data_IF_353606520069
#
_entry.id   IF_353606520069
#
_cell.length_a   1.000
_cell.length_b   1.000
_cell.length_c   1.000
_cell.angle_alpha   90.00
_cell.angle_beta   90.00
_cell.angle_gamma   90.00
#
_symmetry.space_group_name_H-M   'P 1'
#
loop_
_entity.id
_entity.type
_entity.pdbx_description
1 polymer ?
#
# COMPACT_ATOMS: atom_id res chain seq x y z
N UNK A 1 19.80 -12.82 -1.26
CA UNK A 1 19.04 -14.53 -0.98
C UNK A 1 18.59 -14.31 0.25
N UNK A 2 17.39 -15.02 0.79
CA UNK A 2 16.96 -15.35 1.98
C UNK A 2 16.54 -16.77 1.95
N UNK A 3 17.51 -18.17 2.27
CA UNK A 3 17.03 -19.22 1.67
C UNK A 3 16.45 -19.62 3.10
N UNK A 4 15.85 -21.10 3.46
CA UNK A 4 16.23 -22.20 4.32
C UNK A 4 14.90 -21.37 5.41
N UNK A 5 14.09 -20.86 4.72
CA UNK A 5 12.45 -20.15 5.55
C UNK A 5 11.95 -21.66 6.70
N UNK A 6 11.82 -20.77 7.36
CA UNK A 6 10.87 -22.26 8.63
C UNK A 6 9.30 -21.90 8.15
N UNK A 7 9.23 -22.90 8.06
CA UNK A 7 7.58 -23.43 8.26
C UNK A 7 7.16 -24.58 8.83
N UNK A 8 5.81 -24.55 8.69
CA UNK A 8 5.31 -25.80 9.20
C UNK A 8 4.85 -26.77 8.58
N UNK A 9 4.67 -28.11 7.94
CA UNK A 9 4.05 -29.16 7.30
C UNK A 9 3.09 -29.75 8.41
N UNK A 10 2.36 -30.35 7.65
CA UNK A 10 1.02 -31.14 8.37
C UNK A 10 1.67 -32.73 8.72
N UNK A 11 1.89 -32.86 9.93
CA UNK A 11 2.09 -33.79 10.83
C UNK A 11 1.06 -34.97 9.94
N UNK A 12 2.02 -36.40 9.90
CA UNK A 12 1.10 -37.73 10.16
C UNK A 12 0.04 -37.41 11.40
N UNK A 13 -1.43 -37.77 11.35
CA UNK A 13 -1.93 -38.44 12.60
C UNK A 13 -1.74 -39.42 13.24
N UNK A 14 -0.49 -40.37 12.88
CA UNK A 14 0.39 -41.13 13.86
C UNK A 14 1.61 -40.64 14.72
N UNK A 15 1.56 -39.14 14.68
CA UNK A 15 3.04 -38.40 15.03
C UNK A 15 2.47 -37.34 16.29
N UNK A 16 1.03 -37.95 16.85
CA UNK A 16 1.10 -37.23 18.00
C UNK A 16 1.54 -35.45 18.03
N UNK A 17 1.95 -34.84 16.94
CA UNK A 17 1.60 -33.63 16.53
C UNK A 17 1.00 -33.58 15.48
N UNK A 18 0.68 -31.83 15.46
CA UNK A 18 -0.13 -31.61 14.07
C UNK A 18 0.51 -30.33 13.37
N UNK A 19 1.59 -30.80 13.62
CA UNK A 19 2.61 -29.68 12.22
C UNK A 19 4.33 -30.21 13.03
N UNK A 20 5.20 -30.16 11.99
CA UNK A 20 6.35 -30.28 12.08
C UNK A 20 7.05 -28.92 11.42
N UNK A 21 8.11 -28.53 11.80
CA UNK A 21 8.70 -27.55 11.64
C UNK A 21 9.61 -27.58 10.82
N UNK A 22 9.79 -27.39 9.21
CA UNK A 22 10.38 -27.55 7.90
C UNK A 22 11.31 -26.08 7.43
N UNK A 23 12.25 -26.59 7.27
CA UNK A 23 13.25 -25.25 6.14
C UNK A 23 13.38 -25.30 4.77
N UNK A 24 12.26 -24.38 3.88
CA UNK A 24 12.08 -24.51 2.65
C UNK A 24 12.01 -23.40 2.35
N UNK A 25 11.58 -22.78 1.06
CA UNK A 25 11.29 -21.15 0.26
C UNK A 25 12.95 -20.69 0.21
N UNK A 26 12.80 -20.21 -0.88
CA UNK A 26 13.83 -19.45 -1.20
C UNK A 26 13.07 -18.02 -1.80
N UNK A 27 14.26 -16.72 -1.17
CA UNK A 27 13.23 -15.74 -1.97
C UNK A 27 14.38 -14.56 -2.19
N UNK A 28 14.40 -13.93 -3.00
CA UNK A 28 15.64 -13.29 -3.30
C UNK A 28 14.95 -11.59 -3.17
N UNK A 29 15.69 -10.60 -2.24
CA UNK A 29 15.85 -9.07 -2.57
C UNK A 29 16.66 -8.64 -3.41
N UNK A 30 16.06 -7.60 -3.95
CA UNK A 30 16.85 -6.62 -5.27
C UNK A 30 16.67 -5.41 -4.82
N UNK A 31 17.57 -4.36 -5.23
CA UNK A 31 17.24 -3.05 -5.06
C UNK A 31 18.42 -1.82 -5.64
N UNK A 32 18.28 -1.08 -4.92
CA UNK A 32 19.49 0.10 -5.43
C UNK A 32 19.14 1.32 -4.64
N UNK A 33 19.92 1.94 -4.14
CA UNK A 33 19.81 3.17 -3.51
C UNK A 33 20.89 4.21 -3.94
N UNK A 34 20.30 5.43 -4.15
CA UNK A 34 21.07 6.43 -4.83
C UNK A 34 20.80 8.00 -4.15
N UNK A 35 22.04 8.53 -3.53
CA UNK A 35 21.69 10.17 -3.00
C UNK A 35 22.90 10.82 -3.13
N UNK A 36 21.84 11.96 -3.63
CA UNK A 36 22.54 13.01 -4.30
C UNK A 36 22.95 14.63 -3.09
N UNK A 37 24.08 14.77 -2.96
CA UNK A 37 24.20 15.76 -2.28
C UNK A 37 24.22 17.28 -2.82
N UNK A 38 23.79 18.45 -2.89
CA UNK A 38 24.56 19.77 -3.58
C UNK A 38 24.36 20.53 -2.42
N UNK A 39 25.62 21.58 -2.90
CA UNK A 39 25.83 22.82 -2.27
C UNK A 39 25.01 23.88 -3.92
N UNK A 40 23.68 24.33 -3.49
CA UNK A 40 23.37 25.29 -4.30
C UNK A 40 23.73 26.62 -4.41
N UNK A 41 24.60 27.04 -3.35
CA UNK A 41 24.45 28.38 -3.29
C UNK A 41 25.12 28.68 -1.95
N UNK A 42 26.37 29.18 -2.07
CA UNK A 42 26.97 29.87 -0.86
C UNK A 42 27.11 31.49 -0.87
N UNK A 43 27.09 32.09 -0.14
CA UNK A 43 28.02 33.51 -0.05
C UNK A 43 28.68 33.49 1.33
N UNK A 44 30.19 33.51 1.32
CA UNK A 44 30.98 32.94 2.68
C UNK A 44 30.54 34.12 4.04
N UNK A 45 30.04 33.03 4.72
CA UNK A 45 29.68 33.80 6.05
C UNK A 45 28.11 34.27 6.65
N UNK A 46 27.44 34.32 5.13
CA UNK A 46 26.23 35.41 5.66
C UNK A 46 25.12 34.10 4.85
N UNK A 47 25.84 33.68 3.66
CA UNK A 47 23.87 32.36 3.49
C UNK A 47 25.08 31.26 2.66
N UNK A 48 24.47 30.02 2.92
CA UNK A 48 24.57 28.43 2.58
C UNK A 48 23.48 28.10 2.42
N UNK A 49 23.43 27.41 1.51
CA UNK A 49 21.87 26.05 0.97
C UNK A 49 21.96 25.43 0.00
N UNK A 50 22.28 24.17 0.49
CA UNK A 50 22.48 22.60 0.59
C UNK A 50 21.08 21.92 0.63
N UNK A 51 21.39 20.82 -0.60
CA UNK A 51 20.37 20.01 -0.85
C UNK A 51 20.42 18.77 -0.68
N UNK A 52 20.18 17.71 -0.31
CA UNK A 52 19.96 15.71 -0.28
C UNK A 52 18.83 15.68 -1.07
N UNK A 53 18.92 14.91 -1.77
CA UNK A 53 17.87 13.96 -2.74
C UNK A 53 18.30 12.88 -2.69
N UNK A 54 17.48 11.78 -2.01
CA UNK A 54 17.76 10.53 -1.81
C UNK A 54 16.84 9.37 -2.63
N UNK A 55 16.96 8.78 -3.43
CA UNK A 55 16.18 7.73 -3.91
C UNK A 55 16.68 6.40 -3.71
N UNK A 56 15.08 5.50 -3.39
CA UNK A 56 15.42 3.80 -3.61
C UNK A 56 14.57 3.10 -3.88
N UNK A 57 14.97 1.85 -4.55
CA UNK A 57 13.82 1.01 -5.22
C UNK A 57 14.57 -0.28 -4.28
N UNK A 58 13.07 -1.25 -3.58
CA UNK A 58 13.36 -2.62 -3.43
C UNK A 58 12.50 -3.21 -4.14
N UNK A 59 12.64 -4.33 -4.09
CA UNK A 59 11.46 -5.48 -4.55
C UNK A 59 12.00 -6.84 -3.54
N UNK A 60 10.88 -7.83 -3.64
CA UNK A 60 11.18 -9.16 -3.05
C UNK A 60 10.39 -10.41 -4.27
N UNK A 61 10.89 -11.04 -4.18
CA UNK A 61 10.37 -12.02 -5.61
C UNK A 61 11.00 -13.70 -5.00
N UNK A 62 9.65 -14.30 -4.96
CA UNK A 62 9.74 -15.82 -4.55
C UNK A 62 10.93 -16.72 -5.66
N UNK A 63 12.02 -17.39 -5.58
CA UNK A 63 12.36 -18.37 -6.53
C UNK A 63 11.97 -20.07 -6.19
N UNK A 64 11.82 -20.15 -4.91
CA UNK A 64 11.12 -21.62 -4.63
C UNK A 64 9.88 -20.89 -3.53
N UNK A 65 9.02 -22.18 -3.67
CA UNK A 65 8.27 -22.41 -2.33
C UNK A 65 7.63 -23.43 -2.08
N UNK A 66 7.25 -23.55 -0.76
CA UNK A 66 7.19 -24.92 -0.05
C UNK A 66 6.07 -25.76 -0.80
N UNK A 67 7.01 -26.72 -1.10
CA UNK A 67 6.89 -27.81 -1.93
C UNK A 67 5.23 -28.90 -1.70
N UNK A 68 4.83 -28.56 -0.60
CA UNK A 68 3.97 -29.40 -0.01
C UNK A 68 2.82 -28.55 0.39
N UNK A 69 2.33 -27.45 -0.03
CA UNK A 69 1.81 -26.43 0.36
C UNK A 69 0.86 -25.97 -0.54
N UNK A 70 -0.43 -26.49 -0.36
CA UNK A 70 -1.46 -26.26 -1.66
C UNK A 70 -1.69 -24.89 -1.79
N UNK A 71 -1.34 -24.57 -2.88
CA UNK A 71 -1.16 -22.58 -3.65
C UNK A 71 -2.65 -22.84 -4.84
N UNK A 72 -3.46 -22.23 -4.70
CA UNK A 72 -3.80 -22.07 -5.83
C UNK A 72 -2.73 -21.55 -7.30
N UNK A 73 -3.12 -22.10 -8.46
CA UNK A 73 -2.35 -22.02 -9.61
C UNK A 73 -2.13 -20.54 -9.89
N UNK A 74 -2.84 -19.59 -9.64
CA UNK A 74 -2.30 -18.29 -9.37
C UNK A 74 -1.81 -17.77 -9.06
N UNK A 75 -1.43 -18.31 -7.95
CA UNK A 75 -0.10 -17.99 -6.94
C UNK A 75 1.46 -18.65 -7.09
N UNK A 76 1.55 -19.76 -8.06
CA UNK A 76 2.86 -20.50 -8.23
C UNK A 76 3.55 -19.87 -9.67
N UNK A 77 3.43 -18.88 -9.76
CA UNK A 77 3.68 -17.99 -11.38
C UNK A 77 5.55 -17.72 -10.72
N UNK A 78 6.08 -18.15 -11.87
CA UNK A 78 8.01 -18.02 -11.33
C UNK A 78 8.07 -16.47 -11.14
N UNK A 79 8.86 -15.71 -10.35
CA UNK A 79 9.15 -14.74 -9.74
C UNK A 79 8.31 -13.76 -9.39
N UNK A 80 7.50 -14.40 -8.56
CA UNK A 80 6.22 -13.82 -8.23
C UNK A 80 6.66 -12.84 -6.59
N UNK A 81 6.15 -11.64 -6.38
CA UNK A 81 6.90 -10.94 -5.60
C UNK A 81 5.92 -11.58 -4.08
N UNK A 82 6.91 -11.50 -3.32
CA UNK A 82 6.66 -11.97 -1.98
C UNK A 82 5.53 -11.16 -1.19
N UNK A 83 5.48 -9.56 -1.31
CA UNK A 83 4.46 -8.77 -1.03
C UNK A 83 3.23 -8.99 -2.54
N UNK A 84 2.54 -10.08 -2.55
CA UNK A 84 1.82 -9.39 -3.87
C UNK A 84 0.01 -9.63 -3.67
N UNK A 85 -0.81 -8.71 -3.61
CA UNK A 85 -2.30 -9.13 -3.68
C UNK A 85 -2.77 -9.33 -4.82
N UNK A 86 -4.18 -10.38 -5.26
CA UNK A 86 -4.53 -10.67 -5.97
C UNK A 86 -5.72 -10.50 -6.11
N UNK A 87 -6.00 -9.92 -7.32
CA UNK A 87 -7.92 -9.16 -7.32
C UNK A 87 -8.48 -10.03 -8.56
N UNK A 88 -9.42 -9.83 -8.88
CA UNK A 88 -10.35 -9.30 -10.38
C UNK A 88 -10.35 -7.99 -10.44
N UNK A 89 -10.21 -7.63 -11.87
CA UNK A 89 -10.39 -6.22 -12.21
C UNK A 89 -11.58 -6.24 -12.52
N UNK A 90 -12.66 -4.92 -12.39
CA UNK A 90 -13.72 -5.04 -12.45
C UNK A 90 -14.21 -3.14 -13.25
N UNK A 91 -15.45 -3.59 -13.95
CA UNK A 91 -15.58 -3.08 -15.15
C UNK A 91 -16.89 -2.02 -14.81
N UNK A 92 -17.26 -2.06 -13.16
CA UNK A 92 -18.39 -1.13 -13.02
C UNK A 92 -19.37 -2.36 -11.93
N UNK A 93 -20.97 -1.86 -11.89
CA UNK A 93 -21.96 -2.47 -11.08
C UNK A 93 -22.94 -3.19 -12.33
N UNK A 94 -23.32 -4.77 -12.17
CA UNK A 94 -24.58 -5.06 -12.79
C UNK A 94 -25.56 -4.27 -12.50
N UNK A 95 -26.41 -3.69 -14.08
CA UNK A 95 -27.62 -2.79 -13.57
C UNK A 95 -29.06 -3.89 -13.11
N UNK A 96 -30.21 -2.88 -12.91
CA UNK A 96 -31.12 -3.58 -11.92
C UNK A 96 -31.89 -4.36 -13.08
N UNK A 97 -31.52 -4.09 -14.58
CA UNK A 97 -32.53 -4.93 -15.71
C UNK A 97 -31.40 -6.14 -16.26
N UNK A 98 -29.82 -6.39 -16.09
CA UNK A 98 -29.13 -7.02 -16.12
C UNK A 98 -28.40 -6.91 -17.77
N UNK A 99 -29.15 -5.36 -18.04
CA UNK A 99 -28.54 -5.15 -19.69
C UNK A 99 -27.40 -5.44 -19.85
N UNK A 100 -26.42 -5.00 -18.57
CA UNK A 100 -24.88 -4.51 -18.93
C UNK A 100 -24.27 -5.57 -18.98
N UNK A 101 -24.85 -6.81 -18.39
CA UNK A 101 -23.92 -7.80 -17.87
C UNK A 101 -23.16 -9.08 -19.00
N UNK A 102 -22.16 -8.75 -19.22
CA UNK A 102 -21.65 -9.53 -20.03
C UNK A 102 -21.66 -11.12 -20.09
N UNK A 103 -21.43 -11.75 -21.09
CA UNK A 103 -21.71 -12.96 -21.24
C UNK A 103 -20.83 -13.82 -19.92
N UNK A 104 -19.02 -13.19 -20.50
CA UNK A 104 -18.21 -14.39 -19.11
C UNK A 104 -19.26 -14.10 -17.85
N UNK A 105 -19.65 -13.25 -17.21
CA UNK A 105 -19.92 -13.21 -15.86
C UNK A 105 -21.36 -14.31 -15.75
N UNK A 106 -21.74 -14.87 -16.68
CA UNK A 106 -22.69 -15.88 -16.54
C UNK A 106 -22.34 -17.47 -16.26
N UNK A 107 -20.91 -17.63 -16.20
CA UNK A 107 -20.14 -18.50 -15.56
C UNK A 107 -19.90 -18.65 -14.58
N UNK A 108 -20.17 -17.25 -13.81
CA UNK A 108 -20.10 -17.02 -11.99
C UNK A 108 -21.75 -18.14 -11.27
N UNK A 109 -21.66 -17.99 -9.68
CA UNK A 109 -22.41 -18.67 -9.47
C UNK A 109 -23.61 -17.77 -9.08
N UNK A 110 -25.12 -17.85 -9.52
CA UNK A 110 -26.50 -16.75 -9.73
C UNK A 110 -25.91 -15.78 -8.67
N UNK A 111 -25.28 -15.87 -7.19
CA UNK A 111 -25.65 -14.79 -6.53
C UNK A 111 -24.62 -13.72 -6.91
N UNK A 112 -23.58 -13.56 -7.92
CA UNK A 112 -22.53 -13.20 -8.16
C UNK A 112 -23.23 -12.50 -9.85
N UNK A 113 -24.29 -12.73 -10.47
CA UNK A 113 -25.21 -12.41 -11.56
C UNK A 113 -26.39 -11.19 -10.92
N UNK A 114 -26.28 -11.40 -9.95
CA UNK A 114 -27.37 -10.00 -9.50
C UNK A 114 -27.27 -8.76 -9.65
N UNK A 115 -28.17 -8.01 -9.55
CA UNK A 115 -28.12 -6.60 -9.94
C UNK A 115 -27.24 -5.71 -8.40
N UNK A 116 -26.53 -5.04 -8.83
CA UNK A 116 -25.27 -4.17 -8.04
C UNK A 116 -24.20 -5.17 -7.68
N UNK A 117 -23.82 -6.43 -7.89
CA UNK A 117 -22.66 -6.92 -8.51
C UNK A 117 -21.76 -6.71 -9.02
N UNK A 118 -20.34 -6.68 -8.69
CA UNK A 118 -18.92 -6.19 -9.76
C UNK A 118 -19.18 -6.65 -11.24
N UNK A 119 -18.82 -5.78 -12.03
CA UNK A 119 -19.03 -6.80 -13.14
C UNK A 119 -17.29 -7.24 -13.30
N UNK A 120 -17.12 -8.35 -13.29
CA UNK A 120 -15.76 -8.97 -13.63
C UNK A 120 -15.08 -8.67 -14.86
N UNK A 121 -13.94 -8.15 -14.95
CA UNK A 121 -13.54 -8.23 -16.49
C UNK A 121 -12.66 -9.66 -16.85
N UNK A 122 -13.30 -9.76 -18.23
CA UNK A 122 -12.49 -11.42 -18.74
C UNK A 122 -11.39 -10.54 -18.68
N UNK A 123 -9.91 -11.09 -18.49
CA UNK A 123 -8.84 -10.38 -18.76
C UNK A 123 -8.07 -11.48 -20.06
N UNK A 124 -8.34 -12.65 -20.08
CA UNK A 124 -8.24 -13.35 -21.18
C UNK A 124 -8.74 -13.91 -22.41
N UNK A 125 -9.69 -13.08 -22.54
CA UNK A 125 -10.92 -13.13 -23.39
C UNK A 125 -11.52 -14.80 -23.96
N UNK A 126 -11.49 -15.27 -23.15
CA UNK A 126 -12.18 -16.39 -23.26
C UNK A 126 -13.81 -16.69 -22.76
N UNK A 127 -14.84 -15.76 -22.36
CA UNK A 127 -15.91 -15.48 -22.34
C UNK A 127 -16.16 -16.24 -21.07
N UNK A 128 -15.16 -16.36 -20.15
CA UNK A 128 -15.47 -17.18 -18.75
C UNK A 128 -15.14 -16.43 -18.00
N UNK A 129 -14.97 -16.30 -16.75
CA UNK A 129 -14.43 -15.72 -15.41
C UNK A 129 -14.27 -17.24 -14.16
N UNK A 130 -12.37 -17.01 -14.77
CA UNK A 130 -12.34 -18.19 -13.85
C UNK A 130 -10.49 -17.67 -13.12
N UNK A 131 -9.59 -18.25 -12.48
CA UNK A 131 -8.34 -18.11 -11.90
C UNK A 131 -7.46 -17.38 -12.86
N UNK A 132 -7.72 -17.69 -14.21
CA UNK A 132 -6.97 -17.18 -14.71
C UNK A 132 -7.28 -15.50 -15.20
N UNK A 133 -8.06 -15.10 -14.89
CA UNK A 133 -8.61 -13.93 -14.76
C UNK A 133 -8.13 -13.17 -13.58
N UNK A 134 -7.73 -13.84 -12.52
CA UNK A 134 -6.61 -13.20 -11.34
C UNK A 134 -5.45 -12.35 -11.55
N UNK A 135 -5.72 -11.07 -11.39
CA UNK A 135 -4.86 -10.39 -11.43
C UNK A 135 -3.57 -9.80 -10.14
N UNK A 136 -2.47 -10.13 -10.38
CA UNK A 136 -1.49 -9.51 -9.03
C UNK A 136 -0.56 -8.24 -9.01
N UNK A 137 -0.90 -7.59 -8.04
CA UNK A 137 -0.19 -6.38 -7.70
C UNK A 137 0.57 -6.19 -6.47
N UNK A 138 2.07 -5.91 -7.07
CA UNK A 138 3.02 -5.57 -5.42
C UNK A 138 2.62 -4.34 -4.54
N UNK A 139 2.59 -4.74 -3.50
CA UNK A 139 2.45 -4.03 -2.80
C UNK A 139 3.41 -2.74 -2.11
N UNK A 140 4.99 -3.56 -2.13
CA UNK A 140 6.18 -2.47 -1.99
C UNK A 140 5.65 -1.30 -3.02
N UNK A 141 6.19 -0.12 -2.75
CA UNK A 141 6.78 1.26 -3.22
C UNK A 141 7.50 0.75 -4.13
N UNK A 142 6.96 1.19 -5.73
CA UNK A 142 8.14 1.01 -6.63
C UNK A 142 9.39 2.05 -6.36
N UNK A 143 9.63 3.12 -5.98
CA UNK A 143 10.34 4.34 -5.46
C UNK A 143 9.86 4.70 -3.88
N UNK A 144 10.95 5.14 -3.53
CA UNK A 144 11.39 6.06 -2.11
C UNK A 144 11.68 7.37 -2.25
N UNK A 145 11.32 8.09 -1.96
CA UNK A 145 12.22 9.60 -1.61
C UNK A 145 12.37 10.08 -0.83
N UNK A 146 13.47 10.69 -0.12
CA UNK A 146 14.19 11.91 0.96
C UNK A 146 14.62 12.97 0.03
N UNK A 147 13.71 13.72 0.39
CA UNK A 147 14.25 15.29 0.36
C UNK A 147 14.79 16.21 1.43
N UNK A 148 15.83 16.56 1.64
CA UNK A 148 16.76 17.29 2.81
C UNK A 148 16.42 18.84 1.87
N UNK A 149 16.82 20.37 2.67
CA UNK A 149 17.03 21.57 2.24
C UNK A 149 17.39 21.84 3.81
N UNK A 150 18.60 22.38 3.72
CA UNK A 150 19.38 23.10 4.61
C UNK A 150 20.01 24.36 4.37
N UNK A 151 18.94 25.60 5.30
CA UNK A 151 19.52 27.31 4.76
C UNK A 151 20.37 27.25 5.68
N UNK A 152 21.74 27.93 5.89
CA UNK A 152 21.91 29.12 6.89
C UNK A 152 22.16 30.41 6.33
N UNK A 153 21.87 31.30 7.44
CA UNK A 153 21.65 32.55 7.03
C UNK A 153 22.25 32.94 8.34
N UNK A 154 23.60 33.52 8.59
CA UNK A 154 24.57 33.53 9.20
C UNK A 154 24.66 32.33 10.83
N UNK A 155 23.84 33.12 11.86
CA UNK A 155 23.28 32.36 12.74
C UNK A 155 22.18 31.44 12.95
N UNK A 156 21.44 31.61 12.16
CA UNK A 156 20.25 31.05 11.96
C UNK A 156 20.43 29.67 10.86
N UNK A 157 19.96 28.94 11.24
CA UNK A 157 19.44 27.66 10.42
C UNK A 157 18.54 26.83 9.93
N UNK A 158 17.50 26.99 9.14
CA UNK A 158 16.19 26.15 8.44
C UNK A 158 16.51 24.57 7.69
N UNK A 159 15.93 23.87 8.84
CA UNK A 159 15.98 22.54 7.72
C UNK A 159 14.86 21.85 7.35
N UNK A 160 14.45 21.42 6.58
CA UNK A 160 13.33 21.28 5.70
C UNK A 160 13.71 19.53 5.04
N UNK A 161 12.65 18.78 5.51
CA UNK A 161 13.20 17.43 5.02
C UNK A 161 11.47 16.52 4.76
N UNK A 162 11.56 16.49 3.27
CA UNK A 162 10.20 15.75 3.01
C UNK A 162 10.50 14.34 2.65
N UNK A 163 9.80 13.41 2.38
CA UNK A 163 9.64 12.29 2.39
C UNK A 163 8.28 11.51 1.82
N UNK A 164 8.81 10.65 0.40
CA UNK A 164 7.36 10.22 -0.33
C UNK A 164 7.94 8.73 -0.85
N UNK A 165 6.40 7.71 -1.07
CA UNK A 165 6.39 6.94 -1.40
C UNK A 165 5.41 7.13 -2.50
N UNK A 166 6.19 6.48 -3.65
CA UNK A 166 5.24 6.47 -5.02
C UNK A 166 5.25 5.15 -5.74
N UNK A 167 3.78 4.84 -6.05
CA UNK A 167 3.48 3.45 -7.08
C UNK A 167 3.09 1.94 -5.62
N UNK A 168 2.98 2.76 -4.88
CA UNK A 168 2.83 2.04 -3.07
C UNK A 168 1.01 1.30 -3.14
N UNK A 169 1.00 0.11 -3.39
CA UNK A 169 -0.87 -0.15 -2.69
C UNK A 169 -0.92 -1.14 -2.02
N UNK A 170 -2.48 -0.21 -1.14
CA UNK A 170 -2.72 -0.77 0.00
C UNK A 170 -4.23 -1.38 -0.07
N UNK A 171 -3.78 -2.39 1.04
CA UNK A 171 -5.76 -3.00 1.07
C UNK A 171 -6.79 -1.50 1.59
N UNK A 172 -7.73 -1.50 1.72
CA UNK A 172 -8.35 -0.21 2.38
C UNK A 172 -9.44 -0.93 2.72
N UNK A 173 -9.50 -0.95 4.44
CA UNK A 173 -9.76 -1.80 5.55
C UNK A 173 -10.74 -0.93 5.77
N UNK A 174 -10.62 0.58 5.86
CA UNK A 174 -11.80 1.46 6.19
C UNK A 174 -12.69 1.31 5.10
N UNK A 175 -12.35 1.76 3.92
CA UNK A 175 -13.42 1.83 2.72
C UNK A 175 -14.39 0.36 2.98
N UNK A 176 -13.78 -0.70 3.03
CA UNK A 176 -13.79 -2.22 2.83
C UNK A 176 -15.21 -2.45 3.93
N UNK A 177 -15.09 -1.51 5.30
CA UNK A 177 -15.85 -2.06 5.96
C UNK A 177 -17.32 -1.22 6.29
N UNK A 178 -16.59 -0.02 5.70
CA UNK A 178 -17.39 1.40 4.89
C UNK A 178 -18.31 0.98 4.41
N UNK A 179 -18.40 -0.06 3.51
CA UNK A 179 -19.39 -0.59 2.46
C UNK A 179 -20.02 -2.19 2.77
N UNK A 180 -19.42 -3.11 3.52
CA UNK A 180 -19.92 -3.72 4.14
C UNK A 180 -20.19 -3.65 6.05
N UNK A 181 -19.57 -3.72 6.56
CA UNK A 181 -19.82 -3.64 7.87
C UNK A 181 -20.81 -2.86 8.45
N UNK A 182 -21.32 -1.37 8.30
CA UNK A 182 -21.59 -0.70 8.90
C UNK A 182 -23.43 -0.63 8.76
N UNK A 183 -23.28 -1.83 7.54
CA UNK A 183 -24.69 -2.10 7.02
C UNK A 183 -25.60 -3.43 7.83
N UNK A 184 -24.21 -4.10 7.56
CA UNK A 184 -25.07 -5.71 8.37
C UNK A 184 -25.24 -5.63 9.72
N UNK A 185 -24.99 -4.80 10.85
CA UNK A 185 -24.56 -4.57 12.10
C UNK A 185 -26.16 -4.05 12.96
N UNK A 186 -26.97 -4.12 13.34
CA UNK A 186 -27.81 -3.85 14.24
C UNK A 186 -28.13 -2.84 14.16
N UNK A 187 -26.44 -1.69 14.84
CA UNK A 187 -26.44 -0.69 15.62
C UNK A 187 -25.98 0.53 14.84
N UNK A 188 -27.02 1.52 15.08
CA UNK A 188 -26.99 2.60 13.67
C UNK A 188 -25.31 3.26 14.25
N UNK A 189 -24.40 3.78 13.32
CA UNK A 189 -23.61 3.89 13.29
C UNK A 189 -23.11 4.65 11.83
N UNK A 190 -22.78 5.95 12.17
CA UNK A 190 -22.53 6.78 11.12
C UNK A 190 -21.37 6.46 10.31
N UNK A 191 -21.72 6.26 9.05
CA UNK A 191 -21.28 5.54 8.06
C UNK A 191 -20.43 6.58 7.68
N UNK A 192 -19.01 6.18 6.50
CA UNK A 192 -18.54 6.92 5.49
C UNK A 192 -19.16 7.58 4.82
N UNK A 193 -18.68 8.59 4.18
CA UNK A 193 -18.99 9.26 2.68
C UNK A 193 -19.12 8.40 1.54
N UNK A 194 -18.62 7.68 1.85
CA UNK A 194 -18.62 6.22 0.56
C UNK A 194 -19.56 5.52 0.48
N UNK A 195 -20.99 5.93 1.17
CA UNK A 195 -21.85 5.18 1.33
C UNK A 195 -23.25 5.50 -0.14
N UNK A 196 -22.27 7.01 -0.60
CA UNK A 196 -23.36 7.58 -1.22
C UNK A 196 -23.16 6.70 -2.38
N UNK A 197 -21.86 6.12 -2.47
CA UNK A 197 -21.48 5.43 -3.78
C UNK A 197 -21.75 4.26 -4.09
N UNK A 198 -22.22 3.69 -3.20
CA UNK A 198 -22.62 2.13 -3.09
C UNK A 198 -23.88 2.19 -3.95
N UNK A 199 -24.00 1.38 -4.87
CA UNK A 199 -25.26 1.00 -5.83
C UNK A 199 -26.39 0.60 -4.87
N UNK A 200 -27.54 0.84 -5.52
CA UNK A 200 -28.72 0.71 -4.58
C UNK A 200 -29.70 0.66 -5.56
N UNK A 201 -30.89 -0.66 -5.64
CA UNK A 201 -32.33 -0.44 -6.52
C UNK A 201 -32.67 0.60 -6.17
N UNK A 202 -32.97 1.16 -4.97
CA UNK A 202 -34.05 2.24 -4.60
C UNK A 202 -33.93 3.55 -4.92
N UNK A 203 -32.65 3.70 -3.90
CA UNK A 203 -31.63 4.95 -3.89
C UNK A 203 -30.78 5.76 -4.36
N UNK A 204 -30.03 4.54 -4.87
CA UNK A 204 -28.65 4.96 -6.03
C UNK A 204 -28.53 3.98 -7.36
N UNK A 205 -29.58 3.86 -8.42
CA UNK A 205 -29.16 3.45 -9.02
C UNK A 205 -27.67 3.19 -10.43
N UNK A 206 -27.46 4.44 -10.08
CA UNK A 206 -25.91 4.87 -10.92
C UNK A 206 -25.01 4.49 -9.93
N UNK A 207 -25.26 4.09 -8.93
CA UNK A 207 -23.45 4.24 -8.19
C UNK A 207 -23.37 3.33 -8.41
N UNK A 208 -21.83 3.04 -8.58
CA UNK A 208 -21.03 2.73 -9.37
C UNK A 208 -19.65 1.63 -8.34
N UNK A 209 -20.04 1.54 -7.48
CA UNK A 209 -19.46 0.80 -6.30
C UNK A 209 -20.40 -0.80 -6.16
N UNK A 210 -19.80 -1.79 -5.68
CA UNK A 210 -21.19 -3.09 -5.26
C UNK A 210 -21.63 -2.58 -4.34
N UNK A 211 -22.93 -3.19 -5.11
CA UNK A 211 -24.12 -2.86 -4.01
C UNK A 211 -24.02 -3.67 -2.58
N UNK A 212 -24.67 -3.35 -1.44
CA UNK A 212 -25.08 -4.40 -0.29
C UNK A 212 -25.26 -5.67 0.16
N UNK A 213 -26.15 -5.91 -1.06
CA UNK A 213 -26.78 -7.18 -1.10
C UNK A 213 -25.73 -8.45 -2.34
N UNK A 214 -24.36 -7.41 -2.60
CA UNK A 214 -23.27 -8.00 -3.53
C UNK A 214 -22.31 -8.57 -2.51
N UNK A 215 -22.46 -8.13 -0.90
CA UNK A 215 -21.15 -8.73 -0.07
C UNK A 215 -21.32 -9.98 0.53
N UNK A 216 -22.54 -10.71 0.22
CA UNK A 216 -22.22 -11.95 0.48
C UNK A 216 -21.58 -12.67 -0.32
N UNK A 217 -20.54 -13.33 0.86
CA UNK A 217 -19.66 -14.06 -0.06
C UNK A 217 -20.12 -15.28 -0.83
N UNK A 218 -19.82 -14.69 -2.46
CA UNK A 218 -19.59 -15.46 -3.03
C UNK A 218 -18.62 -16.01 -3.32
N UNK A 219 -18.35 -17.70 -3.00
CA UNK A 219 -17.07 -18.36 -3.87
C UNK A 219 -16.44 -18.32 -5.53
N UNK A 220 -16.10 -16.99 -5.37
CA UNK A 220 -15.20 -16.72 -6.60
C UNK A 220 -14.34 -17.79 -6.97
N UNK A 221 -14.12 -18.09 -8.01
CA UNK A 221 -12.69 -18.65 -8.25
C UNK A 221 -11.52 -18.10 -7.51
N UNK A 222 -10.44 -19.16 -6.59
CA UNK A 222 -9.27 -18.72 -6.33
C UNK A 222 -9.33 -17.80 -4.69
N UNK A 223 -10.95 -17.59 -4.56
CA UNK A 223 -11.26 -16.84 -3.03
C UNK A 223 -10.69 -15.46 -3.47
N UNK A 224 -10.22 -14.94 -4.04
CA UNK A 224 -9.49 -13.55 -4.31
C UNK A 224 -10.93 -12.44 -4.19
N UNK A 225 -10.09 -11.28 -3.64
CA UNK A 225 -11.15 -9.70 -3.53
C UNK A 225 -10.96 -9.06 -4.84
N UNK A 226 -11.72 -7.88 -5.19
CA UNK A 226 -12.05 -6.93 -6.27
C UNK A 226 -10.99 -5.87 -6.16
N UNK A 227 -10.33 -5.24 -7.01
CA UNK A 227 -9.49 -4.38 -7.49
C UNK A 227 -9.82 -3.13 -6.73
N UNK A 228 -11.29 -2.97 -6.33
CA UNK A 228 -11.82 -1.33 -5.73
C UNK A 228 -11.12 -1.53 -4.17
N UNK A 229 -10.80 -2.99 -4.06
CA UNK A 229 -10.68 -2.86 -2.07
C UNK A 229 -9.45 -2.24 -2.08
N UNK A 230 -8.40 -2.15 -3.12
CA UNK A 230 -7.38 -2.05 -3.46
C UNK A 230 -6.80 -0.11 -3.82
N UNK A 231 -5.98 0.26 -2.74
CA UNK A 231 -5.87 1.85 -3.51
C UNK A 231 -4.20 2.22 -3.82
N UNK A 232 -4.27 3.27 -4.35
CA UNK A 232 -3.18 3.73 -4.47
C UNK A 232 -2.92 4.69 -2.98
N UNK A 233 -1.61 4.05 -2.44
CA UNK A 233 -1.12 4.91 -1.09
C UNK A 233 0.44 5.19 -1.48
N UNK A 234 0.17 6.64 -2.50
CA UNK A 234 1.30 7.05 -2.80
C UNK A 234 0.92 8.51 -2.24
N UNK A 235 1.98 9.07 -1.50
CA UNK A 235 2.21 10.02 -0.80
C UNK A 235 3.41 11.10 -0.49
N UNK A 236 3.34 12.19 -0.31
CA UNK A 236 4.43 13.00 -0.19
C UNK A 236 4.21 13.75 1.04
N UNK A 237 5.19 13.96 1.80
CA UNK A 237 4.55 14.46 3.21
C UNK A 237 6.13 15.27 3.75
N UNK A 238 5.77 16.43 4.49
CA UNK A 238 6.75 17.25 4.93
C UNK A 238 7.13 16.72 6.06
N UNK A 239 8.19 16.25 6.86
CA UNK A 239 8.05 15.25 8.08
C UNK A 239 8.83 16.13 8.79
N UNK A 240 9.82 17.12 8.81
CA UNK A 240 9.50 17.81 9.60
C UNK A 240 10.73 19.12 9.28
N UNK A 241 10.39 20.50 10.11
CA UNK A 241 10.51 21.81 9.61
C UNK A 241 11.06 22.03 10.99
N UNK A 242 12.76 22.22 11.11
CA UNK A 242 13.55 22.85 12.27
C UNK A 242 14.08 24.02 11.74
N UNK A 243 13.84 24.70 12.54
CA UNK A 243 14.07 26.46 12.86
C UNK A 243 14.84 26.66 14.22
N UNK A 244 16.87 26.94 13.73
CA UNK A 244 17.75 27.20 14.74
C UNK A 244 18.37 28.22 14.96
N UNK A 245 18.91 28.66 15.87
CA UNK A 245 19.81 29.84 16.13
C UNK A 245 20.65 29.05 17.02
N UNK A 246 21.91 29.75 16.60
CA UNK A 246 23.10 29.45 16.86
C UNK A 246 23.66 30.58 17.82
N UNK A 247 23.71 30.76 19.31
CA UNK A 247 25.07 32.00 19.87
C UNK A 247 26.18 31.57 20.13
N UNK A 248 27.07 31.62 18.86
CA UNK A 248 28.47 31.69 19.49
C UNK A 248 28.94 32.05 20.97
N UNK A 249 29.99 31.33 21.27
CA UNK A 249 30.62 31.48 22.49
C UNK A 249 31.07 32.88 22.84
N UNK A 250 31.58 34.02 21.55
CA UNK A 250 32.17 34.99 21.53
C UNK A 250 30.77 36.23 21.43
N UNK A 251 29.64 35.98 20.84
CA UNK A 251 28.15 36.04 21.80
C UNK A 251 27.28 35.77 23.40
N UNK A 252 28.22 35.25 23.83
CA UNK A 252 27.74 35.17 25.29
C UNK A 252 28.38 35.34 26.80
N UNK A 253 29.18 36.49 26.31
CA UNK A 253 30.10 37.28 27.18
C UNK A 253 31.03 36.46 27.75
N UNK A 254 30.91 36.72 29.22
CA UNK A 254 31.68 36.15 30.01
C UNK A 254 31.31 34.14 30.30
N UNK A 255 30.15 34.04 29.65
CA UNK A 255 29.52 32.39 29.91
C UNK A 255 30.35 31.94 28.46
N UNK A 256 30.79 32.54 27.42
CA UNK A 256 31.80 32.05 26.74
C UNK A 256 33.01 31.57 26.77
N UNK A 257 33.54 32.36 27.75
CA UNK A 257 35.05 31.42 28.00
C UNK A 257 34.65 30.32 28.81
N UNK A 258 33.31 29.54 29.23
CA UNK A 258 33.16 28.18 29.21
C UNK A 258 32.36 27.24 28.59
N UNK A 259 31.65 28.33 27.46
CA UNK A 259 30.55 27.52 26.74
C UNK A 259 30.72 28.37 25.36
N UNK A 260 31.22 27.34 24.07
CA UNK A 260 31.78 27.59 23.19
C UNK A 260 31.05 27.91 22.18
N UNK A 261 29.39 27.35 22.03
CA UNK A 261 27.89 27.66 21.40
C UNK A 261 26.84 26.80 22.13
N UNK A 262 25.88 27.52 21.79
CA UNK A 262 24.35 27.32 22.25
C UNK A 262 23.85 27.25 20.81
N UNK A 263 22.71 26.29 20.55
CA UNK A 263 21.86 26.23 19.75
C UNK A 263 20.29 26.37 20.64
N UNK A 264 19.69 26.96 20.34
CA UNK A 264 17.86 27.04 20.73
C UNK A 264 17.21 26.85 19.55
N UNK A 265 16.22 25.87 19.00
CA UNK A 265 15.63 25.37 18.08
C UNK A 265 14.42 25.27 18.37
N UNK A 266 13.59 24.97 16.98
CA UNK A 266 12.04 25.02 17.35
C UNK A 266 12.14 23.53 16.30
N UNK A 267 10.79 22.66 16.46
CA UNK A 267 10.97 21.67 15.04
C UNK A 267 9.76 21.36 15.38
N UNK A 268 8.81 21.36 14.17
CA UNK A 268 7.83 20.77 13.67
C UNK A 268 7.50 19.85 12.83
N UNK A 269 6.90 18.78 13.50
CA UNK A 269 7.21 17.47 12.94
C UNK A 269 5.69 17.00 12.38
N UNK A 270 5.56 16.43 11.03
CA UNK A 270 4.78 16.04 10.24
C UNK A 270 3.87 16.96 10.22
N UNK A 271 4.26 18.43 10.12
CA UNK A 271 2.60 19.41 9.77
C UNK A 271 2.12 19.04 8.34
N UNK A 272 2.53 18.76 7.51
CA UNK A 272 2.00 18.30 6.25
C UNK A 272 1.86 17.01 5.97
#
# INVERSE_FOLDING_TARGET
DVTNLLGYDSASPLSMTSSVPMNYGHYVRYGWDATINSLNFEIPRVFKWTSQLTLSHHNAVWKERMPNYYYEEYRIRKNEPVNAYYYYETEGVINIDKSNMPESQKSLPADAQQPGYPIIKDANGDNKITIDDVKMRNTLPKIHIGFGNTFVYKDFDLDVFMYGQFGRTRYNYAYRWALVGDVYYTSPKNSNKYVYTIWNSQTNQNGNRRGIASTKAVALPGNVGFEEDYQNASFVRVRNITLGYNLSGKKLGRVGDYVSSIRVFIDCQNPF
#
